data_IF_935248704614
#
_entry.id   IF_935248704614
#
_cell.length_a   1.000
_cell.length_b   1.000
_cell.length_c   1.000
_cell.angle_alpha   90.00
_cell.angle_beta   90.00
_cell.angle_gamma   90.00
#
_symmetry.space_group_name_H-M   'P 1'
#
loop_
_entity.id
_entity.type
_entity.pdbx_description
1 polymer ?
#
# COMPACT_ATOMS: atom_id res chain seq x y z
N UNK A 1 16.34 -21.09 -26.27
CA UNK A 1 17.57 -20.44 -25.10
C UNK A 1 18.17 -19.42 -25.35
N UNK A 2 18.08 -17.74 -25.41
CA UNK A 2 18.78 -16.81 -25.68
C UNK A 2 19.13 -16.48 -24.25
N UNK A 3 20.35 -16.51 -24.07
CA UNK A 3 21.58 -15.81 -23.26
C UNK A 3 21.12 -13.64 -23.32
N UNK A 4 20.15 -13.27 -22.72
CA UNK A 4 19.94 -12.10 -21.98
C UNK A 4 20.89 -11.90 -20.84
N UNK A 5 21.91 -11.27 -21.47
CA UNK A 5 22.63 -10.39 -20.62
C UNK A 5 21.83 -9.71 -19.71
N UNK A 6 22.49 -10.30 -17.95
CA UNK A 6 22.00 -9.53 -16.91
C UNK A 6 22.30 -7.80 -17.32
N UNK A 7 21.81 -6.65 -17.77
CA UNK A 7 21.66 -5.44 -17.88
C UNK A 7 21.38 -4.73 -16.23
N UNK A 8 21.97 -4.55 -15.22
CA UNK A 8 21.93 -3.44 -14.46
C UNK A 8 21.26 -2.67 -15.09
N UNK A 9 20.34 -2.15 -16.03
CA UNK A 9 19.53 -0.95 -16.47
C UNK A 9 19.66 0.18 -15.52
N UNK A 10 20.98 1.15 -15.42
CA UNK A 10 20.78 2.22 -14.77
C UNK A 10 19.59 3.11 -15.55
N UNK A 11 18.18 3.22 -14.90
CA UNK A 11 17.27 3.90 -15.65
C UNK A 11 16.93 5.03 -15.14
N UNK A 12 16.93 6.49 -15.94
CA UNK A 12 16.67 7.51 -15.13
C UNK A 12 15.11 7.28 -14.63
N UNK A 13 14.44 7.58 -13.75
CA UNK A 13 12.85 7.80 -12.91
C UNK A 13 12.60 9.30 -13.30
N UNK A 14 11.70 9.25 -13.86
CA UNK A 14 10.68 10.43 -14.00
C UNK A 14 10.45 10.84 -12.51
N UNK A 15 10.41 12.34 -13.13
CA UNK A 15 11.01 13.15 -11.79
C UNK A 15 9.28 14.58 -11.92
N UNK A 16 8.32 14.18 -10.71
CA UNK A 16 7.08 15.00 -10.70
C UNK A 16 7.64 16.38 -9.71
N UNK A 17 8.07 17.35 -10.02
CA UNK A 17 8.22 18.51 -9.37
C UNK A 17 7.22 19.57 -8.65
N UNK A 18 7.07 19.80 -7.40
CA UNK A 18 5.58 20.26 -6.46
C UNK A 18 5.94 21.23 -6.02
N UNK A 19 6.08 22.30 -5.71
CA UNK A 19 5.99 23.38 -4.64
C UNK A 19 5.14 22.94 -3.13
N UNK A 20 4.69 22.10 -3.09
CA UNK A 20 3.44 21.49 -2.02
C UNK A 20 4.28 20.27 -1.98
N UNK A 21 3.98 19.57 -0.81
CA UNK A 21 4.25 18.02 -0.63
C UNK A 21 2.27 17.03 -1.27
N UNK A 22 2.93 16.67 -2.39
CA UNK A 22 1.90 16.09 -3.18
C UNK A 22 2.29 14.56 -2.90
N UNK A 23 1.50 13.68 -2.91
CA UNK A 23 1.46 12.43 -3.20
C UNK A 23 0.52 11.77 -4.30
N UNK A 24 1.12 11.22 -5.21
CA UNK A 24 1.07 11.28 -6.80
C UNK A 24 0.27 9.50 -6.62
N UNK A 25 -0.40 9.09 -6.95
CA UNK A 25 -0.80 7.29 -7.42
C UNK A 25 -0.65 7.37 -8.49
N UNK A 26 0.35 6.18 -8.89
CA UNK A 26 0.89 5.84 -10.45
C UNK A 26 0.19 5.01 -10.65
N UNK A 27 -1.07 5.20 -11.79
CA UNK A 27 -1.83 3.90 -12.26
C UNK A 27 -1.17 3.70 -13.46
N UNK A 28 -0.49 2.79 -13.85
CA UNK A 28 0.07 2.14 -15.67
C UNK A 28 -0.92 1.52 -15.82
N UNK A 29 -1.86 1.43 -17.37
CA UNK A 29 -1.81 -0.07 -18.00
C UNK A 29 -1.54 0.06 -18.96
N UNK A 30 -0.83 -1.48 -18.79
CA UNK A 30 -0.67 -1.50 -20.65
C UNK A 30 -1.64 -1.93 -21.09
N UNK A 31 -2.70 -2.73 -21.12
CA UNK A 31 -3.75 -3.33 -21.29
C UNK A 31 -5.33 -3.10 -20.51
N UNK A 32 -6.68 -3.86 -20.52
CA UNK A 32 -7.32 -3.70 -19.59
C UNK A 32 -7.05 -5.19 -18.78
N UNK A 33 -6.49 -5.89 -19.07
CA UNK A 33 -5.87 -6.96 -18.41
C UNK A 33 -4.45 -6.72 -17.45
N UNK A 34 -4.20 -5.76 -17.73
CA UNK A 34 -2.64 -5.52 -17.02
C UNK A 34 -2.47 -4.01 -16.65
N UNK A 35 -2.57 -4.25 -15.37
CA UNK A 35 -2.59 -2.61 -14.80
C UNK A 35 -1.72 -2.90 -13.41
N UNK A 36 -0.52 -2.18 -13.57
CA UNK A 36 0.27 -1.57 -12.08
C UNK A 36 -0.19 -0.36 -11.43
N UNK A 37 0.06 -1.05 -10.26
CA UNK A 37 -0.06 0.72 -9.41
C UNK A 37 0.63 0.76 -8.36
N UNK A 38 0.87 1.95 -8.27
CA UNK A 38 1.67 2.27 -6.39
C UNK A 38 1.23 3.35 -6.10
N UNK A 39 1.46 3.99 -4.74
CA UNK A 39 1.48 4.90 -4.36
C UNK A 39 3.25 5.67 -4.42
N UNK A 40 2.88 6.79 -5.02
CA UNK A 40 4.89 7.62 -5.21
C UNK A 40 4.53 8.80 -3.85
N UNK A 41 5.41 8.42 -3.14
CA UNK A 41 5.79 9.28 -1.47
C UNK A 41 7.03 10.23 -2.08
N UNK A 42 6.68 11.86 -1.85
CA UNK A 42 7.03 12.55 -1.94
C UNK A 42 8.47 12.39 -1.08
N UNK A 43 9.92 12.65 -1.86
CA UNK A 43 11.13 12.73 -1.23
C UNK A 43 11.42 13.14 0.07
N UNK A 44 10.27 14.37 0.56
CA UNK A 44 10.39 14.75 1.57
C UNK A 44 9.81 13.62 2.81
N UNK A 45 9.31 12.78 2.07
CA UNK A 45 8.69 11.78 3.27
C UNK A 45 9.61 10.76 3.52
N UNK A 46 10.71 10.51 2.26
CA UNK A 46 11.32 8.89 2.49
C UNK A 46 12.74 9.30 3.83
N UNK A 47 12.99 7.91 4.16
CA UNK A 47 13.92 7.84 5.54
C UNK A 47 14.67 6.71 5.08
N UNK A 48 15.78 6.65 5.65
CA UNK A 48 16.98 5.93 5.49
C UNK A 48 16.92 4.14 6.13
N UNK A 49 15.92 3.90 6.26
CA UNK A 49 15.59 2.24 7.04
C UNK A 49 14.14 1.90 6.51
N UNK A 50 13.90 0.84 6.06
CA UNK A 50 12.94 0.04 5.56
C UNK A 50 13.30 -1.40 5.75
N UNK A 51 12.32 -1.59 5.55
CA UNK A 51 11.80 -3.28 6.02
C UNK A 51 11.03 -3.82 5.01
N UNK A 52 11.42 -4.75 4.08
CA UNK A 52 11.00 -4.72 2.43
C UNK A 52 9.30 -5.98 2.54
N UNK A 53 8.03 -5.90 2.36
CA UNK A 53 7.22 -6.48 2.17
C UNK A 53 7.13 -6.78 0.63
N UNK A 54 6.89 -8.08 -0.05
CA UNK A 54 6.72 -9.11 -1.14
C UNK A 54 5.51 -10.26 -0.93
N UNK A 55 5.00 -10.96 -1.74
CA UNK A 55 4.38 -11.74 -2.00
C UNK A 55 5.15 -13.13 -2.64
N UNK A 56 4.67 -13.89 -2.67
CA UNK A 56 5.30 -15.72 -2.66
C UNK A 56 5.79 -15.60 -4.24
N UNK A 57 5.70 -14.52 -4.98
CA UNK A 57 6.02 -15.46 -6.42
C UNK A 57 6.62 -13.80 -7.29
N UNK A 58 7.91 -14.08 -7.48
CA UNK A 58 8.53 -13.02 -8.94
C UNK A 58 8.68 -11.46 -7.81
N UNK A 59 9.32 -11.59 -7.15
CA UNK A 59 9.29 -10.56 -5.75
C UNK A 59 10.18 -9.29 -7.05
N UNK A 60 10.02 -8.45 -6.49
CA UNK A 60 10.82 -6.78 -7.33
C UNK A 60 10.91 -5.94 -5.96
N UNK A 61 11.67 -5.16 -5.85
CA UNK A 61 11.91 -4.09 -5.19
C UNK A 61 13.43 -3.19 -5.98
N UNK A 62 12.69 -1.92 -5.94
CA UNK A 62 13.37 -0.72 -6.69
C UNK A 62 13.39 -0.06 -5.21
N UNK A 63 14.74 0.43 -5.70
CA UNK A 63 15.44 1.09 -4.69
C UNK A 63 16.03 2.74 -5.30
N UNK A 64 15.39 3.56 -4.91
CA UNK A 64 15.65 5.21 -5.57
C UNK A 64 16.21 6.30 -4.70
N UNK A 65 17.54 6.57 -4.97
CA UNK A 65 18.43 7.64 -4.41
C UNK A 65 18.17 9.27 -4.87
N UNK A 66 17.89 10.11 -4.34
CA UNK A 66 17.50 11.93 -4.80
C UNK A 66 19.42 12.30 -4.97
N UNK A 67 20.18 11.33 -4.30
CA UNK A 67 21.60 12.18 -3.98
C UNK A 67 22.22 11.14 -3.62
N UNK A 68 23.57 11.38 -4.26
CA UNK A 68 24.62 10.10 -4.34
C UNK A 68 25.17 9.62 -2.56
N UNK A 69 24.74 8.56 -2.41
CA UNK A 69 24.87 7.81 -1.06
C UNK A 69 25.71 6.55 -1.46
N UNK A 70 25.86 6.11 -0.19
CA UNK A 70 26.16 4.35 0.14
C UNK A 70 24.81 3.78 0.30
N UNK A 71 23.90 2.46 0.04
CA UNK A 71 22.88 1.72 0.76
C UNK A 71 23.36 0.08 0.96
N UNK A 72 22.74 -0.01 1.93
CA UNK A 72 23.18 -1.56 2.08
C UNK A 72 21.82 -2.46 1.95
N UNK A 73 22.10 -3.30 1.65
CA UNK A 73 21.05 -4.74 1.51
C UNK A 73 21.23 -5.27 2.32
N UNK A 74 20.46 -5.63 3.03
CA UNK A 74 20.45 -7.11 4.03
C UNK A 74 19.41 -8.28 3.62
N UNK A 75 19.83 -8.67 2.73
CA UNK A 75 18.98 -9.87 1.46
C UNK A 75 18.22 -10.70 2.71
N UNK A 76 16.75 -11.16 2.65
CA UNK A 76 16.10 -11.82 3.08
C UNK A 76 15.60 -12.69 1.76
N UNK A 77 15.25 -14.19 1.82
CA UNK A 77 14.80 -14.63 0.85
C UNK A 77 14.39 -15.72 1.88
N UNK A 78 12.82 -16.33 1.19
CA UNK A 78 12.42 -17.32 1.86
C UNK A 78 12.55 -18.68 1.43
N UNK A 79 12.97 -18.66 0.03
CA UNK A 79 13.85 -19.51 -0.91
C UNK A 79 15.10 -19.32 -1.07
N UNK A 80 16.16 -20.49 -0.85
CA UNK A 80 17.25 -20.30 -1.36
C UNK A 80 17.76 -19.52 -3.06
N UNK A 81 18.15 -17.86 -2.52
CA UNK A 81 18.47 -17.06 -3.99
C UNK A 81 19.81 -17.44 -4.58
N UNK A 82 20.27 -19.02 -3.81
CA UNK A 82 21.32 -19.31 -4.45
C UNK A 82 21.20 -19.33 -6.45
N UNK A 83 20.52 -20.10 -6.84
CA UNK A 83 20.22 -19.57 -8.07
C UNK A 83 20.93 -18.24 -8.93
N UNK A 84 20.45 -17.48 -8.37
CA UNK A 84 20.52 -15.65 -8.26
C UNK A 84 21.22 -15.01 -7.66
N UNK A 85 22.03 -15.59 -6.97
CA UNK A 85 23.33 -14.78 -5.85
C UNK A 85 23.84 -14.64 -7.14
N UNK A 86 24.76 -15.16 -8.33
CA UNK A 86 25.37 -14.93 -8.97
C UNK A 86 25.07 -13.45 -9.47
N UNK A 87 23.97 -13.24 -10.08
CA UNK A 87 23.85 -11.84 -10.35
C UNK A 87 23.36 -10.97 -8.91
N UNK A 88 23.28 -11.03 -7.81
CA UNK A 88 23.08 -10.65 -6.31
C UNK A 88 24.31 -10.28 -5.56
N UNK A 89 24.99 -11.03 -6.22
CA UNK A 89 26.53 -11.14 -5.81
C UNK A 89 26.88 -9.72 -5.16
N UNK A 90 26.49 -9.05 -6.25
CA UNK A 90 26.83 -7.15 -5.89
C UNK A 90 25.78 -6.69 -4.30
N UNK A 91 24.76 -7.57 -3.67
CA UNK A 91 24.01 -7.08 -3.22
C UNK A 91 23.96 -8.14 -2.18
N UNK A 92 24.48 -9.33 -1.91
CA UNK A 92 24.95 -9.93 -0.52
C UNK A 92 25.73 -9.07 0.72
N UNK A 93 25.17 -8.65 1.32
CA UNK A 93 26.15 -8.17 2.20
C UNK A 93 26.72 -6.73 2.04
N UNK A 94 26.85 -6.19 1.08
CA UNK A 94 27.66 -5.17 0.75
C UNK A 94 26.90 -4.21 0.64
N UNK A 95 27.89 -2.99 0.98
CA UNK A 95 27.51 -1.61 0.64
C UNK A 95 27.56 -1.34 -1.55
N UNK A 96 26.31 -0.94 -1.74
CA UNK A 96 26.38 -0.26 -2.90
C UNK A 96 26.45 1.32 -2.98
N UNK A 97 27.47 2.18 -3.63
CA UNK A 97 27.22 3.40 -4.10
C UNK A 97 26.19 3.44 -4.88
N UNK A 98 25.13 4.40 -4.73
CA UNK A 98 24.26 5.05 -6.06
C UNK A 98 24.52 6.05 -5.65
N UNK A 99 24.50 6.27 -7.29
CA UNK A 99 24.74 7.81 -7.80
C UNK A 99 23.13 8.47 -7.61
N UNK A 100 22.97 10.09 -7.57
CA UNK A 100 21.70 10.70 -7.54
C UNK A 100 21.10 10.16 -8.72
N UNK A 101 19.84 9.76 -8.37
CA UNK A 101 18.83 9.99 -9.66
C UNK A 101 18.96 8.68 -10.28
N UNK A 102 19.57 7.89 -9.59
CA UNK A 102 19.70 6.35 -10.12
C UNK A 102 18.86 5.84 -9.11
N UNK A 103 17.76 4.17 -10.08
CA UNK A 103 17.86 3.39 -9.30
C UNK A 103 18.47 2.19 -9.46
N UNK A 104 18.55 1.57 -8.31
CA UNK A 104 19.27 0.31 -8.02
C UNK A 104 17.89 -1.04 -7.86
N UNK A 105 17.71 -1.73 -9.04
CA UNK A 105 16.36 -2.77 -8.81
C UNK A 105 17.07 -4.67 -8.81
N UNK A 106 16.38 -4.82 -7.60
CA UNK A 106 16.27 -6.17 -7.07
C UNK A 106 14.84 -7.31 -7.60
N UNK A 107 15.29 -7.61 -8.79
CA UNK A 107 13.66 -8.12 -9.52
C UNK A 107 14.06 -9.69 -10.17
N UNK A 108 13.12 -10.59 -10.05
CA UNK A 108 12.88 -11.83 -10.24
C UNK A 108 11.76 -11.81 -11.06
N UNK A 109 11.15 -10.91 -11.82
CA UNK A 109 9.98 -10.47 -12.85
C UNK A 109 10.38 -11.71 -13.96
N UNK A 110 11.39 -12.52 -14.05
CA UNK A 110 11.62 -12.97 -15.46
C UNK A 110 12.00 -14.47 -15.25
N UNK A 111 11.93 -14.59 -13.73
CA UNK A 111 12.62 -16.00 -13.46
C UNK A 111 11.75 -17.22 -12.56
N UNK A 112 10.69 -17.55 -13.11
CA UNK A 112 9.88 -18.10 -12.09
C UNK A 112 10.30 -18.47 -10.91
N UNK A 113 10.46 -17.74 -10.24
CA UNK A 113 10.90 -17.60 -8.59
C UNK A 113 9.70 -17.97 -7.98
N UNK A 114 9.39 -18.82 -6.79
CA UNK A 114 8.16 -19.31 -5.74
C UNK A 114 8.81 -18.65 -4.48
N UNK A 115 9.32 -17.30 -4.20
CA UNK A 115 9.65 -17.66 -3.10
C UNK A 115 9.18 -15.52 -3.00
N UNK A 116 9.95 -15.28 -1.88
CA UNK A 116 9.55 -13.84 -1.80
C UNK A 116 10.80 -13.13 -1.01
N UNK A 117 11.24 -11.71 -0.93
CA UNK A 117 11.85 -10.94 -0.22
C UNK A 117 11.56 -10.39 0.91
N UNK A 118 10.47 -10.68 1.63
CA UNK A 118 10.14 -10.04 2.86
C UNK A 118 10.92 -10.63 3.87
N UNK A 119 11.41 -9.47 4.99
CA UNK A 119 12.08 -9.79 5.56
C UNK A 119 13.54 -8.63 5.31
N UNK A 120 13.98 -8.35 3.90
CA UNK A 120 15.02 -7.78 3.56
C UNK A 120 15.39 -6.20 4.06
N UNK A 121 15.99 -6.15 4.67
CA UNK A 121 16.37 -4.45 5.38
C UNK A 121 17.49 -3.83 4.58
N UNK A 122 16.80 -2.50 4.05
CA UNK A 122 17.38 -2.15 3.34
C UNK A 122 17.48 -0.04 4.12
N UNK A 123 19.14 0.08 3.88
CA UNK A 123 19.51 1.37 5.28
C UNK A 123 20.58 2.02 3.71
N UNK A 124 20.37 3.10 4.41
CA UNK A 124 20.94 4.43 3.49
C UNK A 124 21.24 5.69 4.16
N UNK A 125 22.64 6.17 3.70
CA UNK A 125 23.08 7.05 4.55
C UNK A 125 22.41 8.19 4.58
N UNK A 126 21.97 8.34 3.69
CA UNK A 126 20.51 9.81 3.51
C UNK A 126 19.07 8.53 3.14
N UNK A 127 18.04 10.02 2.97
CA UNK A 127 17.09 9.15 2.37
C UNK A 127 16.88 8.98 1.35
N UNK A 128 16.49 7.95 0.93
CA UNK A 128 15.92 7.32 0.00
C UNK A 128 14.20 6.43 -0.42
N UNK A 129 14.19 6.29 -1.62
CA UNK A 129 12.92 5.78 -1.91
C UNK A 129 13.07 4.40 -1.96
N UNK A 130 11.76 3.48 -1.37
CA UNK A 130 11.66 1.94 -1.53
C UNK A 130 10.32 1.70 -2.45
N UNK A 131 10.22 0.67 -3.19
CA UNK A 131 9.35 0.50 -3.78
C UNK A 131 9.65 -1.20 -3.98
N UNK A 132 8.32 -1.85 -2.96
CA UNK A 132 8.73 -3.27 -3.24
C UNK A 132 7.12 -3.86 -3.39
N UNK A 133 7.05 -4.95 -4.26
CA UNK A 133 6.09 -5.80 -4.30
C UNK A 133 6.74 -7.15 -5.20
N UNK A 134 5.83 -7.41 -6.19
CA UNK A 134 5.74 -8.50 -7.12
C UNK A 134 5.18 -8.22 -8.99
N UNK A 135 5.98 -8.99 -9.63
CA UNK A 135 5.29 -8.76 -10.96
C UNK A 135 5.24 -10.01 -11.94
N UNK A 136 5.04 -9.45 -12.52
CA UNK A 136 3.64 -11.06 -12.71
C UNK A 136 3.50 -11.92 -11.79
N UNK A 137 2.49 -11.44 -11.04
CA UNK A 137 2.20 -12.27 -9.78
C UNK A 137 1.40 -13.15 -10.37
N UNK A 138 1.77 -14.53 -10.56
CA UNK A 138 1.23 -15.83 -10.29
C UNK A 138 0.47 -15.56 -8.64
N UNK A 139 -0.34 -15.15 -8.65
CA UNK A 139 -1.44 -15.11 -7.22
C UNK A 139 -1.85 -16.24 -7.37
N UNK A 140 -1.62 -16.97 -5.83
CA UNK A 140 -2.37 -17.90 -5.38
C UNK A 140 -4.32 -16.80 -5.40
N UNK A 141 -4.61 -17.43 -6.10
CA UNK A 141 -6.45 -16.98 -6.60
C UNK A 141 -6.84 -18.26 -5.86
N UNK A 142 -7.51 -17.44 -4.59
CA UNK A 142 -8.47 -18.81 -4.13
C UNK A 142 -9.49 -19.27 -5.08
N UNK A 143 -9.44 -20.75 -4.89
CA UNK A 143 -10.52 -21.19 -6.28
C UNK A 143 -11.72 -21.01 -5.58
N UNK A 144 -12.66 -20.61 -6.33
CA UNK A 144 -14.35 -20.49 -5.68
C UNK A 144 -14.96 -21.55 -6.09
N UNK A 145 -14.68 -23.08 -6.59
CA UNK A 145 -15.50 -24.16 -6.51
C UNK A 145 -15.08 -24.67 -4.92
N UNK A 146 -14.06 -23.68 -4.19
CA UNK A 146 -13.39 -24.67 -2.95
C UNK A 146 -12.69 -23.26 -2.02
N UNK A 147 -13.38 -23.04 -1.67
CA UNK A 147 -13.30 -22.03 -0.55
C UNK A 147 -12.46 -22.00 0.42
N UNK A 148 -11.20 -21.56 0.65
CA UNK A 148 -9.54 -21.55 1.60
C UNK A 148 -8.70 -22.51 0.24
N UNK A 149 -8.83 -22.83 -0.87
CA UNK A 149 -8.21 -23.44 -1.69
C UNK A 149 -7.66 -22.68 -2.44
N UNK A 150 -6.20 -22.08 -2.41
CA UNK A 150 -5.24 -21.98 -3.06
C UNK A 150 -5.45 -22.27 -5.10
N UNK A 151 -5.21 -21.70 -5.95
CA UNK A 151 -4.52 -22.34 -7.00
C UNK A 151 -3.54 -21.36 -7.76
N UNK A 152 -2.79 -21.76 -8.26
CA UNK A 152 -2.25 -21.11 -9.11
C UNK A 152 -2.94 -20.82 -10.54
N UNK A 153 -3.86 -19.57 -10.53
CA UNK A 153 -4.11 -19.16 -11.90
C UNK A 153 -3.01 -18.39 -12.88
N UNK A 154 -3.34 -18.75 -14.12
CA UNK A 154 -2.14 -18.54 -15.53
C UNK A 154 -2.20 -16.94 -15.55
N UNK A 155 -2.69 -16.33 -14.79
CA UNK A 155 -2.67 -14.45 -15.24
C UNK A 155 -1.51 -13.81 -15.19
N UNK A 156 -0.86 -14.30 -16.23
CA UNK A 156 0.31 -13.22 -16.74
C UNK A 156 0.61 -11.82 -16.26
N UNK A 157 -0.63 -11.40 -15.81
CA UNK A 157 -0.82 -9.99 -15.25
C UNK A 157 -1.10 -10.09 -14.22
N UNK A 158 -0.56 -9.23 -12.78
CA UNK A 158 0.14 -8.24 -12.71
C UNK A 158 1.05 -7.76 -11.67
N UNK A 159 1.43 -6.20 -11.56
CA UNK A 159 2.38 -6.11 -10.36
C UNK A 159 1.49 -5.47 -9.83
N UNK A 160 1.60 -6.08 -8.08
CA UNK A 160 1.33 -5.70 -7.26
C UNK A 160 2.34 -5.25 -6.48
N UNK A 161 2.78 -3.46 -6.50
CA UNK A 161 3.81 -3.02 -5.91
C UNK A 161 3.25 -1.69 -4.90
N UNK A 162 3.69 -1.33 -3.75
CA UNK A 162 3.58 -0.47 -2.95
C UNK A 162 4.71 0.38 -2.85
N UNK A 163 5.18 1.42 -2.46
CA UNK A 163 6.00 2.67 -1.77
C UNK A 163 6.01 2.59 -0.47
N UNK A 164 6.85 1.63 0.23
CA UNK A 164 6.93 1.56 1.63
C UNK A 164 7.15 3.06 2.03
N UNK A 165 6.88 2.43 3.25
CA UNK A 165 7.08 3.36 4.53
C UNK A 165 8.44 3.03 5.30
N UNK A 166 8.83 3.97 5.42
CA UNK A 166 10.32 3.92 6.28
C UNK A 166 9.85 3.83 7.26
N UNK A 167 10.98 3.02 8.01
CA UNK A 167 10.74 2.50 9.56
C UNK A 167 9.94 3.51 10.97
N UNK A 168 10.85 4.65 10.65
CA UNK A 168 10.36 6.01 11.21
C UNK A 168 8.87 6.29 11.27
N UNK A 169 8.08 5.65 10.21
CA UNK A 169 6.83 6.05 10.15
C UNK A 169 5.80 4.69 10.54
N UNK A 170 6.46 3.83 10.93
CA UNK A 170 5.77 2.65 11.62
C UNK A 170 5.06 3.10 13.09
N UNK A 171 3.90 2.54 13.43
CA UNK A 171 3.27 3.16 14.23
C UNK A 171 2.57 1.98 15.54
N UNK A 172 1.95 2.40 16.29
CA UNK A 172 1.47 1.63 17.46
C UNK A 172 -0.24 1.33 17.37
N UNK A 173 -0.70 2.08 16.29
CA UNK A 173 -2.13 1.77 16.31
C UNK A 173 -2.72 2.00 14.72
N UNK A 174 -3.66 1.02 14.50
CA UNK A 174 -3.89 1.04 13.19
C UNK A 174 -5.43 0.70 13.39
N UNK A 175 -6.22 1.07 12.29
CA UNK A 175 -7.50 0.32 12.13
C UNK A 175 -7.63 -0.36 10.62
N UNK A 176 -7.95 -1.92 10.83
CA UNK A 176 -8.07 -2.53 10.01
C UNK A 176 -9.61 -2.54 9.22
N UNK A 177 -10.05 -2.23 7.92
CA UNK A 177 -11.09 -2.42 7.35
C UNK A 177 -11.56 -3.31 6.52
N UNK A 178 -12.98 -3.67 6.48
CA UNK A 178 -13.49 -4.76 5.43
C UNK A 178 -14.22 -3.81 4.48
N UNK A 179 -13.90 -4.23 2.87
CA UNK A 179 -14.87 -2.95 2.22
C UNK A 179 -16.14 -3.99 2.17
N UNK A 180 -16.69 -2.95 2.61
CA UNK A 180 -17.99 -2.85 2.75
C UNK A 180 -19.45 -2.72 1.84
N UNK A 181 -18.92 -2.77 0.61
CA UNK A 181 -19.96 -2.48 -0.60
C UNK A 181 -20.66 -3.42 -1.66
N UNK A 182 -21.76 -3.39 -1.22
CA UNK A 182 -22.63 -4.65 -1.64
C UNK A 182 -22.46 -4.67 -2.96
N UNK A 183 -21.83 -3.82 -3.97
CA UNK A 183 -21.86 -3.87 -5.37
C UNK A 183 -20.41 -4.40 -5.65
N UNK A 184 -19.58 -4.93 -4.49
CA UNK A 184 -18.21 -5.56 -4.37
C UNK A 184 -18.23 -7.08 -4.11
N UNK A 185 -17.90 -7.92 -4.79
CA UNK A 185 -17.57 -8.94 -4.02
C UNK A 185 -15.81 -9.47 -3.34
N UNK A 186 -15.51 -8.97 -2.37
CA UNK A 186 -14.69 -9.00 -2.03
C UNK A 186 -14.49 -10.34 -1.06
N UNK A 187 -13.73 -11.32 -1.86
CA UNK A 187 -13.64 -12.92 -1.12
C UNK A 187 -12.73 -12.33 0.10
N UNK A 188 -11.71 -12.29 -0.29
CA UNK A 188 -10.35 -12.46 0.54
C UNK A 188 -9.50 -11.26 0.31
N UNK A 189 -9.04 -10.40 1.79
CA UNK A 189 -7.86 -9.77 1.83
C UNK A 189 -7.39 -10.09 2.64
N UNK A 190 -5.81 -9.87 2.60
CA UNK A 190 -4.94 -10.71 3.89
C UNK A 190 -4.03 -8.92 4.56
N UNK A 191 -4.06 -9.28 5.89
CA UNK A 191 -2.80 -8.01 6.68
C UNK A 191 -2.22 -8.77 7.12
N UNK A 192 -0.84 -8.34 6.34
CA UNK A 192 0.85 -8.41 6.72
C UNK A 192 1.02 -7.54 8.18
N UNK A 193 1.49 -8.19 9.16
CA UNK A 193 1.62 -6.92 10.41
C UNK A 193 3.52 -8.03 10.20
N UNK A 194 4.30 -6.73 10.20
CA UNK A 194 5.48 -6.85 10.50
C UNK A 194 6.15 -6.23 11.59
N UNK A 195 6.69 -6.99 12.83
CA UNK A 195 7.33 -6.06 13.83
C UNK A 195 8.64 -5.81 13.37
N UNK A 196 9.60 -4.93 13.58
CA UNK A 196 11.32 -4.53 13.21
C UNK A 196 11.60 -5.06 15.02
N UNK A 197 11.13 -5.33 16.02
CA UNK A 197 11.33 -5.44 17.35
C UNK A 197 10.71 -6.52 17.73
N UNK A 198 11.79 -7.24 19.04
CA UNK A 198 11.71 -8.53 19.18
C UNK A 198 10.45 -8.69 20.49
N UNK A 199 9.82 -9.55 20.49
CA UNK A 199 8.99 -9.63 21.68
C UNK A 199 7.49 -8.70 21.27
N UNK A 200 7.34 -8.27 19.97
CA UNK A 200 6.27 -7.29 20.06
C UNK A 200 4.79 -8.15 20.14
N UNK A 201 4.06 -8.11 21.12
CA UNK A 201 2.58 -7.83 21.42
C UNK A 201 1.76 -7.28 20.60
N UNK A 202 1.05 -7.69 19.78
CA UNK A 202 -0.17 -7.37 19.12
C UNK A 202 -1.34 -7.81 19.75
N UNK A 203 -2.49 -6.62 19.95
CA UNK A 203 -3.74 -6.94 19.75
C UNK A 203 -4.54 -6.71 19.01
N UNK A 204 -5.36 -7.53 18.53
CA UNK A 204 -6.22 -7.45 17.59
C UNK A 204 -8.11 -7.32 18.14
N UNK A 205 -8.36 -6.48 18.77
CA UNK A 205 -10.01 -6.36 18.80
C UNK A 205 -10.75 -5.71 17.85
N UNK A 206 -11.96 -6.80 17.74
CA UNK A 206 -12.81 -6.98 17.01
C UNK A 206 -14.63 -6.61 18.02
N UNK A 207 -14.98 -5.40 17.66
CA UNK A 207 -15.99 -5.07 18.62
C UNK A 207 -15.72 -5.04 20.78
N UNK A 208 -15.95 -6.22 21.41
CA UNK A 208 -15.80 -6.93 22.58
C UNK A 208 -14.69 -7.47 22.74
N UNK A 209 -13.99 -8.63 21.46
CA UNK A 209 -13.25 -9.53 21.49
C UNK A 209 -12.26 -9.04 21.12
N UNK A 210 -10.64 -9.49 22.03
CA UNK A 210 -9.38 -9.29 21.57
C UNK A 210 -8.68 -10.88 21.35
N UNK A 211 -7.95 -10.52 20.63
CA UNK A 211 -7.13 -11.30 19.86
C UNK A 211 -5.66 -11.26 20.63
N UNK A 212 -4.54 -12.08 21.16
CA UNK A 212 -3.17 -11.30 21.22
C UNK A 212 -2.29 -12.55 20.34
N UNK A 213 -1.53 -11.77 19.68
CA UNK A 213 -0.39 -12.07 18.52
C UNK A 213 0.87 -11.76 19.15
N UNK A 214 1.78 -12.74 19.73
CA UNK A 214 3.33 -12.31 20.09
C UNK A 214 3.74 -12.60 18.90
N UNK A 215 5.25 -11.86 18.30
CA UNK A 215 6.20 -11.81 17.18
C UNK A 215 7.09 -12.04 18.13
N UNK A 216 7.93 -12.69 18.48
CA UNK A 216 9.19 -13.40 19.38
C UNK A 216 10.36 -12.52 18.94
N UNK A 217 10.49 -12.58 17.40
CA UNK A 217 12.02 -12.16 16.22
C UNK A 217 11.67 -10.65 15.77
N UNK A 218 12.59 -10.31 15.72
CA UNK A 218 13.03 -9.13 15.20
C UNK A 218 12.54 -9.57 13.71
N UNK A 219 11.97 -8.66 12.86
CA UNK A 219 11.43 -8.78 11.39
C UNK A 219 10.56 -10.25 11.02
N UNK A 220 10.18 -10.91 12.34
CA UNK A 220 8.99 -11.48 12.33
C UNK A 220 7.51 -11.07 11.97
N UNK A 221 6.79 -11.84 11.54
CA UNK A 221 5.52 -11.64 10.77
C UNK A 221 4.48 -12.31 11.37
N UNK A 222 3.69 -11.97 11.31
CA UNK A 222 2.29 -12.16 11.17
C UNK A 222 0.96 -11.81 9.98
N UNK A 223 0.46 -12.66 9.45
CA UNK A 223 -0.70 -12.93 8.93
C UNK A 223 -2.37 -12.98 8.95
N UNK A 224 -2.72 -12.31 8.64
CA UNK A 224 -4.18 -12.61 8.71
C UNK A 224 -5.33 -12.77 7.53
N UNK A 225 -6.17 -13.42 7.11
CA UNK A 225 -6.99 -13.15 6.22
C UNK A 225 -8.33 -12.84 6.51
N UNK A 226 -8.59 -11.69 6.36
CA UNK A 226 -10.06 -11.15 6.08
C UNK A 226 -11.02 -11.87 5.41
N UNK A 227 -11.88 -12.46 5.91
CA UNK A 227 -13.25 -13.18 4.88
C UNK A 227 -14.17 -12.12 4.79
N UNK A 228 -15.01 -12.81 4.11
CA UNK A 228 -16.68 -12.13 3.42
C UNK A 228 -17.27 -12.16 4.80
N UNK A 229 -17.60 -11.01 5.72
CA UNK A 229 -18.72 -10.72 6.86
C UNK A 229 -18.15 -10.15 7.93
N UNK A 230 -16.35 -9.92 8.00
CA UNK A 230 -15.84 -9.99 8.70
C UNK A 230 -16.14 -8.51 9.05
N UNK A 231 -15.52 -8.24 10.53
CA UNK A 231 -15.90 -6.49 10.80
C UNK A 231 -14.26 -6.60 10.60
N UNK A 232 -14.20 -5.18 10.82
CA UNK A 232 -13.36 -3.94 10.95
C UNK A 232 -12.86 -4.10 12.21
N UNK A 233 -11.60 -3.78 12.53
CA UNK A 233 -10.69 -4.10 13.61
C UNK A 233 -9.62 -3.32 13.95
N UNK A 234 -9.18 -3.14 15.26
CA UNK A 234 -8.19 -2.25 16.00
C UNK A 234 -7.15 -3.27 15.95
N UNK A 235 -6.15 -2.64 15.47
CA UNK A 235 -4.59 -3.57 16.08
C UNK A 235 -4.39 -2.40 17.01
N UNK A 236 -3.53 -2.64 18.01
CA UNK A 236 -2.61 -1.79 19.15
C UNK A 236 -1.47 -3.16 19.06
N UNK A 237 -0.14 -2.26 19.05
CA UNK A 237 0.92 -2.83 20.02
C UNK A 237 2.12 -2.12 20.65
N UNK A 238 2.47 -2.92 21.69
CA UNK A 238 3.58 -2.16 22.21
C UNK A 238 4.64 -1.91 22.13
N UNK A 239 5.19 -1.85 20.46
CA UNK A 239 6.25 -1.92 19.84
C UNK A 239 5.97 -1.17 18.38
N UNK A 240 6.35 0.14 17.63
CA UNK A 240 5.95 0.37 16.49
C UNK A 240 5.76 -0.65 15.34
N UNK A 241 5.26 -1.34 14.13
CA UNK A 241 4.88 -2.19 13.42
C UNK A 241 4.35 -1.77 12.25
N UNK A 242 4.87 -2.23 11.21
CA UNK A 242 4.20 -1.86 9.47
C UNK A 242 3.23 -3.10 9.81
N UNK A 243 1.70 -2.20 9.10
CA UNK A 243 1.25 -3.33 8.19
C UNK A 243 0.75 -3.21 7.23
N UNK A 244 0.64 -4.13 6.44
CA UNK A 244 0.22 -3.89 4.89
C UNK A 244 -0.93 -4.67 4.67
N UNK A 245 -2.07 -3.77 3.74
CA UNK A 245 -2.96 -4.72 3.21
C UNK A 245 -3.17 -5.21 1.69
N UNK A 246 -3.39 -6.47 1.98
CA UNK A 246 -3.80 -7.32 0.50
C UNK A 246 -4.59 -7.37 0.37
N UNK A 247 -5.17 -7.11 -1.33
CA UNK A 247 -6.10 -7.75 -1.65
C UNK A 247 -5.85 -8.47 -2.80
N UNK A 248 -6.70 -9.28 -2.28
CA UNK A 248 -6.77 -10.72 -2.91
C UNK A 248 -8.63 -11.20 -3.96
N UNK A 249 -8.31 -10.86 -5.69
CA UNK A 249 -9.71 -11.07 -5.35
C UNK A 249 -10.27 -12.67 -5.77
N UNK A 250 -11.39 -13.26 -5.68
CA UNK A 250 -11.54 -14.11 -6.39
C UNK A 250 -12.13 -14.09 -7.97
N UNK A 251 -11.80 -14.96 -8.32
CA UNK A 251 -12.33 -16.15 -9.47
C UNK A 251 -14.06 -15.76 -8.76
N UNK A 252 -15.08 -15.35 -9.54
CA UNK A 252 -16.72 -15.77 -8.93
C UNK A 252 -17.07 -16.73 -10.32
N UNK A 253 -17.18 -18.03 -10.52
CA UNK A 253 -17.44 -18.66 -12.07
C UNK A 253 -19.21 -18.77 -11.62
N UNK A 254 -19.54 -18.14 -12.97
CA UNK A 254 -21.28 -18.10 -12.76
C UNK A 254 -21.50 -16.42 -12.26
N UNK A 255 -20.88 -15.55 -11.99
CA UNK A 255 -21.94 -14.38 -11.78
C UNK A 255 -21.59 -13.49 -12.84
N UNK A 256 -21.49 -13.45 -13.98
CA UNK A 256 -22.17 -12.46 -15.17
C UNK A 256 -22.63 -11.33 -14.42
N UNK A 257 -22.50 -10.90 -13.18
CA UNK A 257 -23.37 -9.23 -12.98
C UNK A 257 -22.34 -8.98 -11.53
N UNK A 258 -21.58 -9.34 -10.95
CA UNK A 258 -20.83 -8.86 -10.28
C UNK A 258 -19.07 -8.87 -10.69
N UNK A 259 -18.81 -7.27 -10.39
CA UNK A 259 -17.52 -6.77 -10.76
C UNK A 259 -16.60 -7.60 -9.94
N UNK A 260 -16.03 -8.34 -10.56
CA UNK A 260 -14.99 -8.82 -9.71
C UNK A 260 -13.56 -8.31 -9.48
N UNK A 261 -13.14 -7.62 -8.38
CA UNK A 261 -12.30 -7.02 -8.03
C UNK A 261 -10.75 -7.65 -9.01
N UNK A 262 -10.27 -7.01 -9.67
CA UNK A 262 -9.08 -7.82 -10.61
C UNK A 262 -7.84 -7.76 -10.04
N UNK A 263 -6.37 -8.02 -10.41
CA UNK A 263 -5.62 -8.22 -9.61
C UNK A 263 -4.83 -8.10 -8.38
N UNK A 264 -4.30 -8.93 -7.57
CA UNK A 264 -3.57 -8.56 -6.54
C UNK A 264 -3.09 -6.63 -6.60
N UNK A 265 -3.53 -6.19 -5.37
CA UNK A 265 -3.29 -5.21 -4.97
C UNK A 265 -2.79 -4.95 -3.44
N UNK A 266 -1.73 -3.93 -3.07
CA UNK A 266 -1.10 -4.14 -2.14
C UNK A 266 -0.64 -2.79 -1.91
N UNK A 267 -1.55 -2.20 -0.49
CA UNK A 267 -1.57 -0.97 -0.01
C UNK A 267 -0.18 -0.56 1.52
N UNK A 268 -0.17 0.16 1.94
CA UNK A 268 0.60 0.74 3.53
C UNK A 268 -0.48 0.97 4.44
N UNK A 269 -0.95 0.06 5.57
CA UNK A 269 -2.15 0.72 6.46
C UNK A 269 -1.22 1.64 7.05
N UNK A 270 -1.57 3.38 7.05
CA UNK A 270 -1.34 4.40 7.79
C UNK A 270 -1.62 3.79 9.19
N UNK A 271 -0.66 4.09 10.35
CA UNK A 271 -1.09 4.10 11.61
C UNK A 271 -1.98 5.30 12.15
N UNK A 272 -3.00 5.24 13.09
CA UNK A 272 -3.30 6.43 13.38
C UNK A 272 -3.15 7.83 13.36
N UNK A 273 -1.70 7.61 14.11
CA UNK A 273 -1.28 9.15 13.69
C UNK A 273 -0.42 9.73 12.71
N UNK A 274 -0.63 8.88 11.36
CA UNK A 274 -0.58 9.52 10.11
C UNK A 274 -1.64 9.83 9.60
N UNK A 275 -2.92 10.37 9.93
CA UNK A 275 -4.47 10.38 10.22
C UNK A 275 -4.41 11.83 9.67
N UNK A 276 -4.94 12.05 8.73
CA UNK A 276 -5.77 14.25 8.11
C UNK A 276 -6.79 14.38 8.43
N UNK A 277 -6.34 15.88 8.67
CA UNK A 277 -8.16 16.32 8.68
C UNK A 277 -8.77 16.71 7.75
N UNK A 278 -8.35 16.54 6.02
CA UNK A 278 -8.16 17.43 4.80
C UNK A 278 -7.90 16.15 4.03
N UNK A 279 -8.47 15.47 2.96
CA UNK A 279 -8.21 14.40 2.26
C UNK A 279 -8.80 15.30 0.47
N UNK A 280 -8.38 15.27 -0.65
CA UNK A 280 -8.68 15.65 -1.62
C UNK A 280 -8.30 14.19 -2.85
N UNK A 281 -9.25 14.53 -3.62
CA UNK A 281 -8.93 13.40 -4.65
C UNK A 281 -9.73 14.18 -6.06
N UNK A 282 -9.31 13.72 -7.17
CA UNK A 282 -9.44 14.12 -8.18
C UNK A 282 -8.90 12.87 -9.46
N UNK A 283 -9.90 12.03 -9.72
CA UNK A 283 -9.67 11.05 -11.04
C UNK A 283 -10.39 11.54 -12.09
N UNK A 284 -9.27 11.55 -13.48
CA UNK A 284 -9.79 12.06 -14.78
C UNK A 284 -10.67 10.99 -15.27
N UNK A 285 -11.08 9.64 -14.85
CA UNK A 285 -11.34 8.53 -15.81
C UNK A 285 -12.23 8.36 -15.07
N UNK A 286 -13.62 8.18 -16.22
CA UNK A 286 -15.32 7.77 -15.76
C UNK A 286 -15.54 6.76 -15.87
N UNK A 287 -14.59 5.81 -16.07
CA UNK A 287 -14.39 4.19 -15.49
C UNK A 287 -14.36 3.11 -14.82
N UNK A 288 -13.66 4.07 -14.13
CA UNK A 288 -13.07 3.09 -12.71
C UNK A 288 -14.60 3.35 -11.63
N UNK A 289 -15.27 2.17 -11.52
CA UNK A 289 -15.67 2.47 -9.98
C UNK A 289 -15.08 2.74 -9.04
N UNK A 290 -15.47 3.16 -7.83
CA UNK A 290 -14.08 3.70 -6.77
C UNK A 290 -15.35 4.10 -5.55
N UNK A 291 -14.91 3.18 -4.47
CA UNK A 291 -15.47 3.41 -3.28
C UNK A 291 -14.33 4.43 -2.12
N UNK A 292 -14.75 4.76 -1.38
CA UNK A 292 -13.51 5.33 -0.32
C UNK A 292 -14.35 4.48 1.55
N UNK A 293 -12.85 4.74 1.71
CA UNK A 293 -13.28 3.86 2.92
C UNK A 293 -12.54 4.92 4.24
N UNK A 294 -13.55 5.04 4.89
CA UNK A 294 -13.39 6.26 5.68
C UNK A 294 -13.08 5.57 7.28
N UNK A 295 -12.50 5.98 7.90
CA UNK A 295 -12.04 5.77 9.23
C UNK A 295 -11.83 6.64 9.95
N UNK A 296 -12.83 6.71 11.09
CA UNK A 296 -13.27 8.06 11.90
C UNK A 296 -13.02 7.46 13.79
N UNK A 297 -13.40 8.27 14.56
CA UNK A 297 -13.95 7.99 16.03
C UNK A 297 -15.13 8.13 16.14
N UNK A 298 -15.85 8.03 16.94
CA UNK A 298 -17.34 7.17 17.02
C UNK A 298 -18.08 8.99 16.81
N UNK A 299 -18.96 9.35 16.32
CA UNK A 299 -19.51 10.59 16.22
C UNK A 299 -18.71 11.93 15.91
N UNK A 300 -17.27 11.92 15.18
CA UNK A 300 -16.93 12.33 14.43
C UNK A 300 -17.09 13.03 13.17
N UNK A 301 -17.42 14.02 13.25
CA UNK A 301 -18.68 14.63 11.78
C UNK A 301 -17.63 14.69 10.88
N UNK A 302 -17.35 14.38 9.84
CA UNK A 302 -16.70 14.94 8.83
C UNK A 302 -17.90 15.41 7.69
N UNK A 303 -17.39 16.24 6.50
CA UNK A 303 -17.92 16.89 6.21
C UNK A 303 -17.50 16.58 4.08
N UNK A 304 -18.38 17.07 3.69
CA UNK A 304 -18.06 16.89 2.19
C UNK A 304 -18.00 18.53 1.28
N UNK A 305 -16.68 18.99 1.21
CA UNK A 305 -16.62 20.42 0.29
C UNK A 305 -17.93 20.49 -0.63
N UNK A 306 -18.52 21.26 -0.18
CA UNK A 306 -19.93 21.85 -1.20
C UNK A 306 -21.54 21.08 -0.97
N UNK A 307 -21.22 20.18 0.36
CA UNK A 307 -22.56 19.53 0.50
C UNK A 307 -22.50 19.07 1.72
N UNK A 308 -23.83 19.36 2.47
CA UNK A 308 -24.09 18.86 4.20
C UNK A 308 -23.56 17.39 4.45
N UNK A 309 -23.47 16.75 5.76
CA UNK A 309 -23.00 16.17 6.54
C UNK A 309 -22.67 14.83 5.76
N UNK A 310 -21.94 13.96 5.82
CA UNK A 310 -20.99 12.85 5.17
C UNK A 310 -21.63 11.85 5.33
N UNK A 311 -22.16 11.91 6.66
CA UNK A 311 -23.19 10.34 6.59
C UNK A 311 -24.28 10.26 6.20
N UNK A 312 -24.85 10.99 5.21
CA UNK A 312 -25.86 10.90 4.31
C UNK A 312 -25.25 10.08 3.37
N UNK A 313 -24.19 9.76 2.77
CA UNK A 313 -23.75 9.43 1.84
C UNK A 313 -22.86 7.73 2.27
N UNK A 314 -22.59 7.71 3.58
CA UNK A 314 -21.74 6.56 3.99
C UNK A 314 -23.26 5.27 4.31
N UNK A 315 -23.10 4.28 3.51
CA UNK A 315 -24.08 3.12 3.41
C UNK A 315 -23.94 2.83 4.92
N UNK A 316 -23.24 2.62 5.76
CA UNK A 316 -23.43 2.53 6.97
C UNK A 316 -22.14 2.54 7.64
N UNK A 317 -21.70 2.22 8.99
CA UNK A 317 -20.76 2.77 9.64
C UNK A 317 -20.76 1.32 10.56
N UNK A 318 -19.38 0.35 10.71
CA UNK A 318 -19.03 -0.33 11.61
C UNK A 318 -18.32 0.02 12.43
N UNK A 319 -18.36 -0.76 13.43
CA UNK A 319 -17.28 -0.54 15.01
C UNK A 319 -16.37 -1.32 14.29
N UNK A 320 -14.90 -0.81 14.20
CA UNK A 320 -13.44 -1.70 14.32
C UNK A 320 -13.11 -1.82 15.97
N UNK A 321 -13.54 -1.37 16.92
CA UNK A 321 -12.90 -1.46 18.79
C UNK A 321 -12.67 -0.30 18.89
N UNK A 322 -12.46 -0.27 20.27
CA UNK A 322 -12.74 1.08 20.96
C UNK A 322 -13.67 2.43 21.03
N UNK A 323 -12.97 3.38 20.27
CA UNK A 323 -13.61 4.41 19.53
C UNK A 323 -14.10 4.85 18.39
N UNK A 324 -13.14 3.46 17.63
CA UNK A 324 -13.06 3.79 15.96
C UNK A 324 -14.36 3.27 15.17
N UNK A 325 -15.07 3.96 13.96
CA UNK A 325 -15.63 3.34 12.87
C UNK A 325 -15.47 3.25 12.13
N UNK A 326 -15.86 2.64 11.06
CA UNK A 326 -15.15 2.68 9.67
C UNK A 326 -16.28 2.71 8.66
N UNK A 327 -16.41 3.72 7.33
CA UNK A 327 -17.88 3.75 6.87
C UNK A 327 -17.29 3.56 5.43
N UNK A 328 -17.75 2.67 4.29
CA UNK A 328 -17.61 3.33 3.19
C UNK A 328 -18.29 3.88 2.04
N UNK A 329 -17.87 4.43 1.28
CA UNK A 329 -18.71 5.71 0.27
C UNK A 329 -18.61 5.38 -1.00
N UNK A 330 -19.67 5.63 -1.83
CA UNK A 330 -19.38 5.66 -3.42
C UNK A 330 -19.31 7.33 -3.76
N UNK A 331 -17.78 8.13 -4.12
CA UNK A 331 -18.12 9.21 -4.00
C UNK A 331 -17.69 9.22 -5.83
N UNK A 332 -18.21 10.46 -6.09
CA UNK A 332 -18.01 10.69 -7.45
C UNK A 332 -16.51 11.33 -7.74
N UNK A 333 -15.79 11.01 -8.91
CA UNK A 333 -14.60 10.97 -9.02
C UNK A 333 -13.72 12.34 -9.03
N UNK A 334 -14.46 13.45 -8.28
CA UNK A 334 -13.99 14.36 -7.39
C UNK A 334 -14.53 14.84 -6.40
N UNK A 335 -13.97 14.91 -5.20
CA UNK A 335 -14.49 14.98 -4.10
C UNK A 335 -13.17 15.70 -2.86
N UNK A 336 -13.69 16.63 -1.70
CA UNK A 336 -12.99 16.93 -0.74
C UNK A 336 -13.41 16.58 0.16
N UNK A 337 -12.99 15.83 1.29
CA UNK A 337 -14.02 15.33 2.43
C UNK A 337 -13.17 16.10 3.95
N UNK A 338 -13.70 16.41 4.76
CA UNK A 338 -13.02 17.16 5.60
C UNK A 338 -13.66 16.92 7.41
N UNK A 339 -12.49 17.56 8.07
CA UNK A 339 -13.13 17.18 9.84
C UNK A 339 -12.49 17.87 10.60
N UNK A 340 -12.72 18.37 11.61
CA UNK A 340 -12.39 19.31 12.94
C UNK A 340 -10.91 18.12 13.30
N UNK A 341 -11.29 16.84 13.95
CA UNK A 341 -10.41 16.07 13.89
C UNK A 341 -9.61 14.94 12.75
N UNK A 342 -8.63 14.54 13.02
CA UNK A 342 -8.01 13.78 12.08
C UNK A 342 -8.95 12.19 11.90
N UNK A 343 -8.45 12.04 10.71
CA UNK A 343 -9.14 10.92 9.87
C UNK A 343 -8.70 9.44 8.98
N UNK A 344 -8.94 8.76 8.97
CA UNK A 344 -8.05 7.64 7.99
C UNK A 344 -9.47 8.02 6.63
N UNK A 345 -8.44 8.09 5.35
CA UNK A 345 -9.39 7.61 4.41
C UNK A 345 -8.58 6.71 3.41
N UNK A 346 -8.85 6.10 3.16
CA UNK A 346 -8.24 4.70 1.55
C UNK A 346 -9.55 5.08 0.32
N UNK A 347 -8.95 4.55 -0.82
CA UNK A 347 -9.40 4.75 -1.98
C UNK A 347 -9.20 3.28 -2.60
N UNK A 348 -10.33 2.94 -2.38
CA UNK A 348 -10.89 1.53 -3.65
C UNK A 348 -10.82 1.81 -4.79
N UNK A 349 -10.40 1.32 -5.98
CA UNK A 349 -10.75 1.23 -7.41
C UNK A 349 -10.98 0.24 -7.68
N UNK A 350 -11.83 -0.40 -8.66
CA UNK A 350 -12.14 -1.85 -9.37
C UNK A 350 -12.54 -1.18 -10.75
N UNK A 351 -12.13 -2.09 -11.55
CA UNK A 351 -12.37 -2.29 -13.09
C UNK A 351 -12.84 -3.81 -13.31
N UNK A 352 -13.48 -4.29 -14.26
CA UNK A 352 -13.86 -5.53 -14.90
C UNK A 352 -12.90 -6.85 -14.42
N UNK A 353 -11.10 -6.25 -14.49
CA UNK A 353 -9.98 -6.89 -14.21
C UNK A 353 -8.81 -6.24 -13.20
N UNK A 354 -9.19 -5.38 -12.93
CA UNK A 354 -8.66 -4.57 -12.41
C UNK A 354 -8.87 -4.16 -10.73
N UNK A 355 -8.18 -4.50 -9.40
CA UNK A 355 -8.05 -4.22 -8.04
C UNK A 355 -7.23 -3.52 -7.64
N UNK A 356 -7.60 -1.79 -6.87
CA UNK A 356 -6.43 -0.92 -6.36
C UNK A 356 -7.37 -0.47 -5.24
N UNK A 357 -6.07 -0.30 -4.25
CA UNK A 357 -6.36 0.26 -3.14
C UNK A 357 -5.52 1.23 -2.47
N UNK A 358 -5.20 2.64 -1.89
CA UNK A 358 -4.47 3.19 -2.19
C UNK A 358 -4.43 4.02 -0.66
N UNK A 359 -3.83 5.19 0.11
CA UNK A 359 -3.88 5.67 1.70
C UNK A 359 -3.55 6.82 1.04
N UNK A 360 -4.95 7.97 0.33
CA UNK A 360 -4.74 9.06 0.13
C UNK A 360 -3.78 9.91 0.50
N UNK A 361 -2.77 10.09 0.90
CA UNK A 361 -1.58 11.45 0.69
C UNK A 361 -1.13 10.82 2.86
N UNK A 362 -0.06 11.33 2.83
CA UNK A 362 0.50 11.59 4.38
C UNK A 362 1.84 11.94 4.20
N UNK A 363 2.41 13.46 5.13
CA UNK A 363 3.22 13.64 4.54
C UNK A 363 4.07 13.18 6.14
N UNK A 364 4.97 12.98 6.26
CA UNK A 364 5.56 13.15 7.84
C UNK A 364 6.12 14.35 7.86
N UNK A 365 5.21 15.09 8.62
CA UNK A 365 5.64 16.41 9.40
C UNK A 365 7.23 16.53 10.55
N UNK A 366 7.91 16.75 10.00
CA UNK A 366 9.04 17.30 11.07
C UNK A 366 8.75 18.20 11.44
N UNK A 367 8.78 18.12 12.95
CA UNK A 367 7.80 18.35 14.28
C UNK A 367 8.06 20.30 14.35
N UNK A 368 8.44 21.18 13.41
CA UNK A 368 8.60 22.60 13.36
C UNK A 368 7.41 22.99 11.98
N UNK A 369 6.62 23.04 12.36
CA UNK A 369 6.01 24.38 11.54
C UNK A 369 4.28 24.15 11.55
N UNK A 370 3.81 24.55 12.59
CA UNK A 370 2.17 25.05 12.22
C UNK A 370 2.33 26.80 12.78
N UNK A 371 2.08 27.56 11.60
CA UNK A 371 1.78 29.14 11.27
C UNK A 371 0.43 28.88 10.33
N UNK A 372 -0.45 29.42 10.96
CA UNK A 372 -1.39 29.36 9.99
C UNK A 372 -1.91 29.97 8.59
N UNK A 373 -2.55 28.65 7.90
CA UNK A 373 -2.61 28.69 6.66
C UNK A 373 -4.03 29.22 6.48
N UNK A 374 -4.38 30.67 6.05
CA UNK A 374 -5.99 31.37 5.79
C UNK A 374 -5.74 30.38 4.23
N UNK A 375 -6.94 29.39 3.86
CA UNK A 375 -7.66 28.91 2.85
C UNK A 375 -8.33 29.35 2.20
N UNK A 376 -9.03 30.67 2.41
CA UNK A 376 -10.11 30.98 1.76
C UNK A 376 -9.64 31.98 0.90
N UNK A 377 -9.00 31.83 -0.53
CA UNK A 377 -9.30 32.75 -1.69
C UNK A 377 -8.48 32.13 -2.73
N UNK A 378 -8.79 32.06 -3.86
CA UNK A 378 -7.92 31.77 -4.85
C UNK A 378 -7.86 30.42 -5.11
N UNK A 379 -8.79 29.49 -5.72
CA UNK A 379 -8.50 28.29 -6.91
C UNK A 379 -9.02 28.88 -8.10
N UNK A 380 -8.24 29.44 -8.68
CA UNK A 380 -8.86 30.20 -10.16
C UNK A 380 -7.29 30.01 -11.24
N UNK A 381 -6.52 29.45 -10.73
CA UNK A 381 -5.75 28.80 -11.36
C UNK A 381 -5.14 28.10 -11.64
N UNK A 382 -5.47 27.16 -12.88
CA UNK A 382 -5.07 25.65 -13.31
C UNK A 382 -3.40 25.65 -12.86
N UNK A 383 -3.20 24.36 -12.05
CA UNK A 383 -2.09 24.00 -12.22
C UNK A 383 -1.15 24.11 -13.30
N UNK A 384 0.09 24.59 -13.63
CA UNK A 384 0.74 24.81 -14.90
C UNK A 384 1.57 23.46 -14.26
N UNK A 385 1.67 22.38 -15.15
CA UNK A 385 2.77 21.30 -14.78
C UNK A 385 3.33 21.93 -16.02
N UNK A 386 4.77 21.39 -15.71
CA UNK A 386 5.90 21.41 -16.82
C UNK A 386 6.44 19.95 -16.82
N UNK A 387 5.99 19.49 -17.60
CA UNK A 387 6.50 18.18 -17.88
C UNK A 387 7.75 18.21 -18.55
N UNK A 388 8.89 18.09 -17.64
CA UNK A 388 10.46 17.84 -18.66
C UNK A 388 10.59 16.79 -18.95
#
# INVERSE_FOLDING_TARGET
>A
QGTSEPSSQLNSPFVVKSTRNIFLTVHISADRNNTASFQALPCSSWGTRYVVVTLNSNPSVQILTVETQTVWVDLRCSLPCDRFLKQLAAFSNGSNLLPSGTVLSISFCFQNYEGNLTGTKITGEKPLGVIAGNCLGKTLVEKCDEPGTLANELSDGDMAAEMLLPMVSFGKEFIIFVVLDEQLVITSAENFIRAPTERTEISITMHSITDTVMIAEPGGMHSYIIRRGDKPRRIVSNYPIQVMYILRSPCVPGLSKVLELGDVSICSVLPTTMFFRLYFWRSTESEVGMSVIVIRKFKQTIKLHNLENLDLYASSWSEAGGDWEVGTMNLANKFSIFSGDSFGCYVVGFESNAGSIYAPGFEMVSTELYTSFDFLTRWTTTPTYNVL
#
